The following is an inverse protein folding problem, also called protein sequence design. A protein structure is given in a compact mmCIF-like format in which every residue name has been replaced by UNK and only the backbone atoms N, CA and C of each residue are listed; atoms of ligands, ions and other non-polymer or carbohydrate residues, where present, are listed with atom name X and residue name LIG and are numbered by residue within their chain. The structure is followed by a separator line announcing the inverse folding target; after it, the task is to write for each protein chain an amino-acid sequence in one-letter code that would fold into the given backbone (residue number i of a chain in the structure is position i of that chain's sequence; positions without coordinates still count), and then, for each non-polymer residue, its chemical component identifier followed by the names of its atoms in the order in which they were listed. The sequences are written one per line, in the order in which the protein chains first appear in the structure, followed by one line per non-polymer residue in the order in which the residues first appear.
data_IF_957917323849
#
_entry.id   IF_957917323849
#
_cell.length_a   1.000
_cell.length_b   1.000
_cell.length_c   1.000
_cell.angle_alpha   90.00
_cell.angle_beta   90.00
_cell.angle_gamma   90.00
#
_symmetry.space_group_name_H-M   'P 1'
#
loop_
_entity.id
_entity.type
_entity.pdbx_description
1 polymer ?
#
# COMPACT_ATOMS: atom_id res chain seq x y z
N UNK A 1 -1.13 -27.46 17.41
CA UNK A 1 -1.76 -26.81 15.85
C UNK A 1 -1.18 -25.30 16.26
N UNK A 2 -0.05 -24.88 15.34
CA UNK A 2 0.12 -23.53 15.05
C UNK A 2 -0.67 -22.98 14.47
N UNK A 3 -0.97 -21.73 15.34
CA UNK A 3 -1.96 -20.84 14.73
C UNK A 3 -1.18 -19.79 14.02
N UNK A 4 -1.33 -20.47 12.78
CA UNK A 4 -1.40 -19.60 11.59
C UNK A 4 -1.94 -18.52 11.25
N UNK A 5 -1.12 -16.89 12.23
CA UNK A 5 -1.60 -16.03 11.84
C UNK A 5 -2.23 -15.64 10.34
N UNK A 6 -3.77 -15.27 10.74
CA UNK A 6 -4.53 -14.81 9.77
C UNK A 6 -3.77 -13.59 9.28
N UNK A 7 -3.15 -14.06 7.68
CA UNK A 7 -2.69 -12.81 6.89
C UNK A 7 -3.63 -11.61 6.71
N UNK A 8 -4.97 -12.14 6.66
CA UNK A 8 -6.06 -10.91 6.23
C UNK A 8 -5.69 -9.91 7.64
N UNK A 9 -5.44 -10.37 8.85
CA UNK A 9 -5.06 -9.51 9.69
C UNK A 9 -3.99 -8.64 9.77
N UNK A 10 -2.99 -9.15 9.45
CA UNK A 10 -2.01 -8.55 9.57
C UNK A 10 -1.96 -7.41 7.82
N UNK A 11 -3.01 -7.47 6.81
CA UNK A 11 -2.86 -6.69 6.13
C UNK A 11 -4.17 -6.03 6.47
N UNK A 12 -4.54 -6.12 7.27
CA UNK A 12 -5.91 -4.91 7.68
C UNK A 12 -4.76 -4.28 8.96
N UNK A 13 -4.16 -4.40 9.85
CA UNK A 13 -3.30 -3.92 10.57
C UNK A 13 -2.24 -2.85 9.84
N UNK A 14 -1.66 -3.67 8.21
CA UNK A 14 -0.82 -2.30 7.82
C UNK A 14 -1.86 -1.61 7.01
N UNK A 15 -2.85 -2.01 6.47
CA UNK A 15 -3.84 -0.81 6.05
C UNK A 15 -4.06 0.08 6.57
N UNK A 16 -4.57 -0.45 8.13
CA UNK A 16 -4.89 0.89 9.43
C UNK A 16 -3.66 1.70 9.49
N UNK A 17 -2.39 1.44 9.22
CA UNK A 17 -1.59 2.46 9.42
C UNK A 17 -1.54 3.51 7.90
N UNK A 18 -1.95 2.60 7.20
CA UNK A 18 -1.91 3.35 5.86
C UNK A 18 -2.62 4.73 5.64
N UNK A 19 -3.69 4.02 6.05
CA UNK A 19 -4.76 5.04 6.38
C UNK A 19 -4.77 5.85 7.13
N UNK A 20 -4.34 5.80 8.44
CA UNK A 20 -4.02 6.64 9.51
C UNK A 20 -2.80 7.60 9.14
N UNK A 21 -1.93 7.15 8.30
CA UNK A 21 -0.82 8.12 7.43
C UNK A 21 -0.98 9.57 6.87
N UNK A 22 -2.12 8.62 6.04
CA UNK A 22 -3.16 9.26 5.02
C UNK A 22 -3.89 10.07 5.45
N UNK A 23 -4.74 10.13 6.91
CA UNK A 23 -5.82 11.08 6.98
C UNK A 23 -4.67 11.54 7.96
N UNK A 24 -3.98 11.37 8.83
CA UNK A 24 -3.04 12.28 9.94
C UNK A 24 -2.10 13.64 9.14
N UNK A 25 -1.82 12.91 7.38
CA UNK A 25 -0.76 13.97 6.55
C UNK A 25 -1.59 15.20 6.62
N UNK A 26 -1.16 16.25 6.72
CA UNK A 26 -1.08 17.43 5.84
C UNK A 26 -0.89 17.71 4.26
N UNK A 27 -1.45 18.38 3.43
CA UNK A 27 -1.41 18.62 1.71
C UNK A 27 0.03 17.95 1.23
N UNK A 28 0.80 18.19 2.03
CA UNK A 28 1.82 17.90 1.96
C UNK A 28 2.60 16.42 1.94
N UNK A 29 2.25 16.33 3.12
CA UNK A 29 2.29 14.43 3.20
C UNK A 29 1.62 13.91 2.96
N UNK A 30 0.50 13.96 2.49
CA UNK A 30 -0.18 13.52 1.20
C UNK A 30 0.33 13.41 -0.36
N UNK A 31 0.80 14.12 -0.47
CA UNK A 31 1.54 14.26 -2.05
C UNK A 31 2.95 13.28 -1.97
N UNK A 32 3.66 13.21 -0.38
CA UNK A 32 4.54 12.60 -0.82
C UNK A 32 4.37 11.43 -0.75
N UNK A 33 2.99 10.67 0.07
CA UNK A 33 2.21 9.38 0.28
C UNK A 33 1.88 9.09 -1.46
N UNK A 34 1.30 10.22 -1.88
CA UNK A 34 0.64 9.73 -3.21
C UNK A 34 1.88 9.69 -4.17
N UNK A 35 2.85 10.57 -4.19
CA UNK A 35 4.11 10.11 -5.65
C UNK A 35 4.61 9.02 -5.08
N UNK A 36 5.18 8.66 -3.72
CA UNK A 36 5.18 7.41 -3.47
C UNK A 36 4.58 6.04 -4.00
N UNK A 37 3.11 6.00 -3.63
CA UNK A 37 2.33 4.92 -4.09
C UNK A 37 2.85 4.91 -5.99
N UNK A 38 2.34 5.60 -6.69
CA UNK A 38 3.17 6.06 -8.29
C UNK A 38 4.23 5.83 -8.66
N UNK A 39 5.15 5.79 -7.83
CA UNK A 39 6.70 5.17 -8.06
C UNK A 39 6.59 3.72 -8.06
N UNK A 40 5.77 3.39 -6.51
CA UNK A 40 5.77 1.85 -6.76
C UNK A 40 4.74 0.98 -7.44
N UNK A 41 3.47 1.94 -8.06
CA UNK A 41 2.70 1.30 -8.87
C UNK A 41 3.84 1.47 -10.43
N UNK A 42 4.47 2.59 -10.76
CA UNK A 42 5.42 2.28 -11.84
C UNK A 42 6.42 1.86 -12.04
N UNK A 43 7.21 1.02 -10.48
CA UNK A 43 8.24 -0.18 -10.52
C UNK A 43 7.72 -1.53 -10.51
N UNK A 44 6.29 -1.70 -9.75
CA UNK A 44 5.84 -3.02 -10.10
C UNK A 44 5.34 -3.37 -11.30
N UNK A 45 5.37 -2.79 -12.36
CA UNK A 45 4.53 -2.89 -13.48
C UNK A 45 5.69 -3.52 -14.21
N UNK A 46 6.86 -2.97 -14.07
CA UNK A 46 8.37 -3.70 -14.79
C UNK A 46 8.53 -4.99 -14.10
N UNK A 47 7.92 -5.57 -13.16
CA UNK A 47 8.28 -6.52 -12.52
C UNK A 47 7.00 -7.86 -13.07
N UNK A 48 7.61 -8.75 -14.02
CA UNK A 48 6.81 -10.00 -13.95
C UNK A 48 6.20 -10.63 -12.37
N UNK A 49 5.02 -10.98 -12.73
CA UNK A 49 4.37 -12.00 -11.71
C UNK A 49 5.52 -13.74 -11.67
N UNK A 50 5.59 -14.08 -10.58
CA UNK A 50 6.53 -15.59 -10.88
C UNK A 50 5.39 -16.44 -10.44
N UNK A 51 5.26 -17.19 -11.67
CA UNK A 51 3.89 -18.49 -11.75
C UNK A 51 2.47 -17.89 -11.11
N UNK A 52 2.27 -16.11 -11.61
CA UNK A 52 0.72 -15.42 -11.01
C UNK A 52 1.47 -15.27 -9.52
N UNK A 53 1.99 -15.48 -9.05
CA UNK A 53 2.21 -14.99 -7.43
C UNK A 53 2.90 -13.39 -8.13
N UNK A 54 2.23 -12.28 -7.07
CA UNK A 54 2.81 -11.23 -6.96
C UNK A 54 4.23 -10.72 -5.63
N UNK A 55 4.32 -11.92 -5.78
CA UNK A 55 5.36 -12.13 -4.44
C UNK A 55 6.60 -11.14 -4.89
N UNK A 56 7.33 -11.52 -6.21
CA UNK A 56 8.50 -11.06 -6.39
C UNK A 56 8.43 -9.23 -6.46
N UNK A 57 6.69 -8.55 -6.62
CA UNK A 57 6.39 -6.99 -6.55
C UNK A 57 6.29 -6.74 -5.13
N UNK A 58 5.79 -7.65 -4.27
CA UNK A 58 5.53 -6.83 -3.03
C UNK A 58 6.88 -6.93 -2.66
N UNK A 59 7.94 -7.89 -2.93
CA UNK A 59 9.16 -7.86 -1.85
C UNK A 59 9.88 -6.51 -2.79
N UNK A 60 9.66 -6.24 -3.56
CA UNK A 60 9.89 -4.92 -4.10
C UNK A 60 9.48 -3.89 -3.42
N UNK A 61 8.25 -3.93 -3.16
CA UNK A 61 7.65 -2.56 -2.61
C UNK A 61 7.66 -2.44 -1.13
N UNK A 62 8.44 -3.49 -0.04
CA UNK A 62 8.53 -3.59 0.89
C UNK A 62 9.92 -3.25 1.37
N UNK A 63 10.89 -3.58 0.22
CA UNK A 63 12.34 -3.02 0.34
C UNK A 63 12.58 -1.28 0.44
N UNK A 64 11.67 -0.82 -0.37
CA UNK A 64 11.68 0.84 -0.39
C UNK A 64 10.61 1.16 0.84
N UNK A 65 10.16 0.75 1.43
CA UNK A 65 9.02 0.62 2.45
C UNK A 65 10.37 0.83 3.75
N UNK A 66 10.85 -0.10 3.88
CA UNK A 66 11.58 -0.59 4.16
C UNK A 66 13.00 0.55 4.71
N UNK A 67 13.77 1.10 3.59
CA UNK A 67 14.30 2.05 3.48
C UNK A 67 13.83 3.66 4.35
N UNK A 68 12.49 3.90 3.73
CA UNK A 68 11.92 5.05 4.07
C UNK A 68 11.35 4.94 5.84
N UNK A 69 10.98 3.76 5.95
CA UNK A 69 10.58 3.65 7.64
C UNK A 69 10.91 4.65 8.49
N UNK A 70 12.29 4.86 8.67
CA UNK A 70 12.88 5.55 9.49
C UNK A 70 13.07 7.37 9.27
N UNK A 71 13.15 7.19 7.80
CA UNK A 71 13.42 8.47 7.49
C UNK A 71 12.49 9.69 6.67
N UNK A 72 11.65 8.77 6.49
CA UNK A 72 9.75 9.51 5.88
C UNK A 72 8.96 8.66 6.05
N UNK A 73 8.07 8.71 7.07
CA UNK A 73 6.86 8.13 7.65
C UNK A 73 5.84 7.99 6.49
N UNK A 74 5.56 9.18 5.63
CA UNK A 74 4.93 9.19 4.33
C UNK A 74 5.10 8.71 3.54
N UNK A 75 6.51 8.42 2.60
CA UNK A 75 6.68 8.14 1.39
C UNK A 75 6.34 6.55 1.67
N UNK A 76 6.96 5.81 3.13
CA UNK A 76 6.45 4.51 3.59
C UNK A 76 5.59 4.22 3.40
N UNK A 77 4.72 5.03 3.72
CA UNK A 77 2.69 4.96 3.42
C UNK A 77 2.64 4.53 1.80
N UNK A 78 2.84 5.11 1.14
CA UNK A 78 2.92 4.94 -0.44
C UNK A 78 2.99 3.42 -1.09
N UNK A 79 4.20 3.26 -0.45
CA UNK A 79 5.05 1.76 -0.89
C UNK A 79 3.97 0.81 -0.47
N UNK A 80 3.78 0.86 1.14
CA UNK A 80 3.21 0.14 1.86
C UNK A 80 1.76 -0.45 1.33
N UNK A 81 1.27 0.88 0.87
CA UNK A 81 -0.16 0.48 -0.13
C UNK A 81 0.12 0.04 -1.00
N UNK A 82 0.91 0.08 -2.05
CA UNK A 82 1.25 -0.85 -3.34
C UNK A 82 1.27 -2.27 -2.83
N UNK A 83 2.39 -2.45 -1.70
CA UNK A 83 2.55 -3.69 -1.64
C UNK A 83 1.22 -4.39 -1.28
N UNK A 84 0.11 -3.56 -0.47
CA UNK A 84 -1.10 -4.51 0.36
C UNK A 84 -1.87 -4.62 -0.93
N UNK A 85 -2.06 -4.10 -2.31
CA UNK A 85 -3.20 -3.84 -3.44
C UNK A 85 -2.50 -4.70 -4.34
N UNK A 86 -0.97 -5.53 -4.05
CA UNK A 86 -0.60 -6.30 -5.48
C UNK A 86 -0.57 -7.39 -4.36
N UNK A 87 -0.75 -7.70 -3.06
CA UNK A 87 -1.16 -8.86 -2.62
C UNK A 87 -2.65 -9.35 -2.93
N UNK A 88 -3.84 -7.80 -2.31
CA UNK A 88 -5.47 -8.72 -2.65
C UNK A 88 -5.42 -8.62 -3.92
N UNK A 89 -4.42 -8.36 -4.85
CA UNK A 89 -4.66 -8.58 -6.16
C UNK A 89 -4.62 -10.46 -6.68
N UNK A 90 -3.77 -11.21 -5.69
CA UNK A 90 -3.91 -12.62 -5.67
C UNK A 90 -5.32 -13.61 -5.91
N UNK A 91 -6.25 -12.43 -5.13
CA UNK A 91 -7.19 -12.89 -4.84
C UNK A 91 -7.60 -13.91 -4.05
N UNK A 92 -6.54 -14.58 -3.42
CA UNK A 92 -6.78 -15.90 -2.70
C UNK A 92 -6.94 -16.00 -0.77
N UNK A 93 -6.78 -14.65 -0.57
CA UNK A 93 -7.07 -14.46 0.99
C UNK A 93 -8.69 -14.14 1.32
N UNK A 94 -8.83 -14.97 2.61
CA UNK A 94 -10.32 -15.03 2.73
C UNK A 94 -11.10 -13.74 3.36
N UNK A 95 -11.69 -13.28 2.55
CA UNK A 95 -12.56 -11.95 3.10
C UNK A 95 -11.82 -11.00 1.65
N UNK A 96 -11.17 -11.31 0.79
CA UNK A 96 -10.07 -10.47 -0.43
C UNK A 96 -11.16 -9.62 -0.63
N UNK A 97 -12.48 -9.69 -1.23
CA UNK A 97 -13.26 -8.60 -2.21
C UNK A 97 -13.25 -7.78 -1.13
N UNK A 98 -13.60 -7.81 0.35
CA UNK A 98 -13.75 -6.55 1.32
C UNK A 98 -12.50 -6.00 1.41
N UNK A 99 -11.21 -6.13 1.56
CA UNK A 99 -9.49 -5.89 2.09
C UNK A 99 -10.01 -5.21 0.16
N UNK A 100 -10.22 -5.55 -0.84
CA UNK A 100 -9.94 -4.97 -2.12
C UNK A 100 -11.13 -3.68 -2.06
N UNK A 101 -12.11 -3.49 -1.60
CA UNK A 101 -12.54 -2.53 -1.62
C UNK A 101 -11.83 -1.24 -0.50
N UNK A 102 -11.72 -1.45 0.45
CA UNK A 102 -11.21 -0.79 1.70
C UNK A 102 -10.00 0.01 0.39
N UNK A 103 -8.99 -0.73 0.30
CA UNK A 103 -7.81 -0.77 -0.59
C UNK A 103 -7.93 0.48 -1.75
N UNK A 104 -9.30 -0.12 -2.40
CA UNK A 104 -9.54 0.93 -3.59
C UNK A 104 -9.84 2.37 -2.93
N UNK A 105 -10.82 2.45 -2.06
CA UNK A 105 -11.15 3.74 -1.66
C UNK A 105 -9.89 4.36 -0.52
N UNK A 106 -8.92 3.66 0.02
CA UNK A 106 -7.71 4.46 0.36
C UNK A 106 -7.09 4.97 -0.77
N UNK A 107 -6.66 4.30 -1.79
CA UNK A 107 -5.98 4.86 -3.01
C UNK A 107 -6.44 6.16 -3.58
N UNK A 108 -8.68 5.91 -3.68
CA UNK A 108 -9.24 6.92 -4.34
C UNK A 108 -8.84 8.69 -3.10
N UNK A 109 -8.89 8.24 -2.20
CA UNK A 109 -8.81 9.14 -0.91
C UNK A 109 -7.47 10.22 -1.34
N UNK A 110 -6.41 9.30 -1.20
CA UNK A 110 -4.98 9.89 -1.49
C UNK A 110 -5.06 10.37 -2.81
N UNK A 111 -5.48 9.69 -4.06
CA UNK A 111 -5.64 10.49 -5.22
C UNK A 111 -6.05 11.64 -5.15
N UNK A 112 -7.42 12.00 -4.77
CA UNK A 112 -7.98 13.05 -4.72
C UNK A 112 -7.42 13.97 -3.92
N UNK A 113 -7.13 13.35 -2.79
CA UNK A 113 -5.96 14.58 -2.29
C UNK A 113 -4.82 15.20 -2.70
N UNK A 114 -4.12 14.54 -3.76
CA UNK A 114 -3.19 15.32 -4.12
C UNK A 114 -3.63 16.37 -5.63
N UNK A 115 -5.09 16.27 -5.80
CA UNK A 115 -5.51 17.16 -6.59
C UNK A 115 -6.18 18.39 -5.95
N UNK A 116 -6.14 18.27 -4.90
CA UNK A 116 -6.74 19.83 -4.36
C UNK A 116 -5.90 20.57 -4.15
N UNK A 117 -6.36 22.07 -4.51
CA UNK A 117 -5.73 23.21 -4.91
C UNK A 117 -4.91 23.35 -3.16
N UNK A 118 -3.68 23.90 -3.07
CA UNK A 118 -2.62 24.82 -1.99
C UNK A 118 -3.79 26.02 -2.26
N UNK A 119 -4.73 26.05 -1.30
CA UNK A 119 -5.07 27.50 -0.73
C UNK A 119 -4.18 27.80 0.19
#
# INVERSE_FOLDING_TARGET
MTVVPDETADLLMALLFVVRKIVDSGAQGKRRIAKAYQDARSLVATIDRDRGSARPRIEACLKHFNAHKNADDEAAAGWMLAAIEERVGERDLYGWRRLKEIVDTAVQELLLSEQAPLH
#
